data_IF_566587108194
#
_entry.id   IF_566587108194
#
_cell.length_a   1.000
_cell.length_b   1.000
_cell.length_c   1.000
_cell.angle_alpha   90.00
_cell.angle_beta   90.00
_cell.angle_gamma   90.00
#
_symmetry.space_group_name_H-M   'P 1'
#
loop_
_entity.id
_entity.type
_entity.pdbx_description
1 polymer ?
#
# COMPACT_ATOMS: atom_id res chain seq x y z
N UNK A 1 10.98 -33.59 3.29
CA UNK A 1 10.62 -32.88 4.83
C UNK A 1 9.30 -33.14 4.74
N UNK A 2 8.42 -33.54 6.57
CA UNK A 2 7.12 -33.70 6.59
C UNK A 2 6.72 -32.35 6.77
N UNK A 3 5.84 -31.74 5.55
CA UNK A 3 5.22 -30.68 5.52
C UNK A 3 4.70 -30.75 6.91
N UNK A 4 3.56 -31.45 7.39
CA UNK A 4 3.13 -31.81 8.34
C UNK A 4 3.22 -31.64 9.39
N UNK A 5 4.97 -31.51 9.81
CA UNK A 5 5.43 -31.65 10.95
C UNK A 5 5.96 -30.22 11.24
N UNK A 6 6.26 -29.44 9.60
CA UNK A 6 6.58 -28.12 9.90
C UNK A 6 5.43 -26.99 10.01
N UNK A 7 4.56 -27.22 9.81
CA UNK A 7 3.13 -26.18 9.32
C UNK A 7 2.18 -26.48 10.41
N UNK A 8 1.96 -27.61 11.11
CA UNK A 8 0.95 -28.29 11.64
C UNK A 8 -0.30 -28.31 11.60
N UNK A 9 -0.49 -28.90 10.43
CA UNK A 9 -1.61 -29.03 9.24
C UNK A 9 -2.70 -29.37 9.73
N UNK A 10 -2.53 -31.06 10.17
CA UNK A 10 -3.91 -31.58 11.10
C UNK A 10 -4.29 -30.64 12.38
N UNK A 11 -3.81 -30.00 13.36
CA UNK A 11 -3.72 -29.37 14.68
C UNK A 11 -4.88 -27.91 14.17
N UNK A 12 -4.17 -27.30 12.74
CA UNK A 12 -5.05 -26.22 12.37
C UNK A 12 -6.23 -26.76 10.91
N UNK A 13 -6.53 -28.18 11.22
CA UNK A 13 -7.88 -28.88 10.58
C UNK A 13 -7.31 -28.33 9.24
N UNK A 14 -6.74 -28.36 7.97
CA UNK A 14 -6.63 -28.28 6.52
C UNK A 14 -5.53 -29.44 6.53
N UNK A 15 -5.09 -29.40 5.19
CA UNK A 15 -4.21 -30.27 4.52
C UNK A 15 -3.34 -29.41 3.35
N UNK A 16 -2.41 -30.09 2.62
CA UNK A 16 -1.55 -29.64 2.09
C UNK A 16 -2.24 -29.43 0.71
N UNK A 17 -3.75 -30.38 0.07
CA UNK A 17 -3.95 -28.87 -1.07
C UNK A 17 -4.66 -27.63 -0.73
N UNK A 18 -5.35 -27.52 0.20
CA UNK A 18 -5.63 -26.88 0.71
C UNK A 18 -5.23 -25.29 0.89
N UNK A 19 -4.21 -25.65 1.18
CA UNK A 19 -3.19 -24.61 1.95
C UNK A 19 -2.41 -24.13 0.22
N UNK A 20 -2.15 -25.08 -0.33
CA UNK A 20 -1.49 -24.82 -1.94
C UNK A 20 -2.57 -23.56 -2.79
N UNK A 21 -3.91 -24.59 -2.76
CA UNK A 21 -5.22 -23.34 -3.45
C UNK A 21 -5.24 -21.54 -2.84
N UNK A 22 -5.03 -21.91 -1.79
CA UNK A 22 -5.21 -21.10 -1.05
C UNK A 22 -4.08 -19.31 -1.09
N UNK A 23 -2.63 -20.57 -0.91
CA UNK A 23 -1.66 -19.16 -1.82
C UNK A 23 -1.49 -19.24 -3.00
N UNK A 24 -1.94 -19.81 -4.05
CA UNK A 24 -2.33 -19.41 -5.10
C UNK A 24 -3.57 -18.29 -5.43
N UNK A 25 -4.49 -18.48 -4.82
CA UNK A 25 -5.25 -17.58 -4.28
C UNK A 25 -5.05 -16.48 -3.65
N UNK A 26 -4.52 -16.43 -2.92
CA UNK A 26 -3.76 -14.62 -2.24
C UNK A 26 -2.38 -14.56 -3.35
N UNK A 27 -1.79 -14.94 -3.54
CA UNK A 27 -0.96 -14.56 -4.86
C UNK A 27 -1.78 -13.57 -6.12
N UNK A 28 -2.70 -14.59 -6.30
CA UNK A 28 -3.42 -13.86 -7.69
C UNK A 28 -4.14 -12.55 -7.14
N UNK A 29 -4.62 -12.75 -5.69
CA UNK A 29 -5.41 -11.24 -5.54
C UNK A 29 -4.18 -10.23 -4.84
N UNK A 30 -3.04 -10.57 -5.16
CA UNK A 30 -1.85 -9.74 -4.37
C UNK A 30 -1.17 -9.31 -6.01
N UNK A 31 -0.88 -10.42 -6.45
CA UNK A 31 -0.02 -10.14 -7.83
C UNK A 31 0.04 -8.97 -8.83
N UNK A 32 -1.05 -7.88 -8.52
CA UNK A 32 -0.57 -6.42 -8.68
C UNK A 32 0.23 -5.79 -8.62
N UNK A 33 0.65 -5.62 -7.55
CA UNK A 33 1.49 -5.39 -6.70
C UNK A 33 2.96 -5.01 -7.23
N UNK A 34 3.33 -6.07 -8.10
CA UNK A 34 4.53 -6.20 -8.82
C UNK A 34 4.64 -5.44 -10.34
N UNK A 35 2.96 -4.79 -10.94
CA UNK A 35 2.86 -3.71 -11.87
C UNK A 35 2.72 -2.52 -10.75
N UNK A 36 2.13 -2.18 -9.91
CA UNK A 36 1.96 -0.78 -9.30
C UNK A 36 3.03 -0.55 -8.41
N UNK A 37 3.48 -1.25 -7.49
CA UNK A 37 4.52 -0.77 -7.05
C UNK A 37 5.55 0.18 -7.96
N UNK A 38 6.19 -0.93 -9.05
CA UNK A 38 6.94 -0.48 -10.22
C UNK A 38 6.60 1.05 -10.57
N UNK A 39 5.75 1.11 -11.24
CA UNK A 39 4.56 2.37 -11.57
C UNK A 39 4.76 3.43 -10.64
N UNK A 40 4.44 3.44 -9.15
CA UNK A 40 4.35 4.50 -8.51
C UNK A 40 5.93 4.64 -7.96
N UNK A 41 6.89 3.91 -7.51
CA UNK A 41 8.00 4.36 -7.06
C UNK A 41 9.22 4.64 -8.34
N UNK A 42 9.11 4.75 -9.84
CA UNK A 42 9.61 5.09 -10.95
C UNK A 42 9.03 6.49 -11.06
N UNK A 43 7.93 7.31 -10.18
CA UNK A 43 8.18 8.81 -10.38
C UNK A 43 8.36 9.61 -9.38
N UNK A 44 9.03 8.73 -8.51
CA UNK A 44 10.37 9.18 -7.43
C UNK A 44 11.80 9.21 -8.44
N UNK A 45 12.20 8.98 -9.33
CA UNK A 45 13.12 8.58 -10.41
C UNK A 45 14.00 7.35 -9.73
N UNK A 46 13.42 6.31 -9.29
CA UNK A 46 13.91 5.29 -9.15
C UNK A 46 14.35 3.90 -10.41
N UNK A 47 14.83 3.41 -10.95
CA UNK A 47 14.89 1.84 -11.56
C UNK A 47 13.33 1.36 -11.75
N UNK A 48 12.35 1.33 -12.73
CA UNK A 48 11.27 0.65 -12.80
C UNK A 48 11.65 -1.08 -12.46
N UNK A 49 12.60 -1.36 -13.34
CA UNK A 49 13.55 -2.91 -13.40
C UNK A 49 13.22 -3.27 -11.79
N UNK A 50 14.44 -2.43 -11.66
CA UNK A 50 15.21 -2.87 -10.73
C UNK A 50 14.61 -3.01 -9.35
N UNK A 51 13.21 -1.97 -9.36
CA UNK A 51 11.96 -1.82 -8.42
C UNK A 51 11.24 -3.01 -8.57
N UNK A 52 10.89 -3.81 -9.21
CA UNK A 52 10.27 -4.79 -10.18
C UNK A 52 10.32 -5.78 -9.01
N UNK A 53 12.25 -6.02 -9.69
CA UNK A 53 12.75 -7.33 -8.65
C UNK A 53 13.48 -6.58 -7.17
N UNK A 54 13.26 -5.83 -6.52
CA UNK A 54 13.34 -5.66 -5.16
C UNK A 54 11.88 -5.98 -4.74
N UNK A 55 10.63 -5.37 -5.22
CA UNK A 55 9.60 -5.87 -4.87
C UNK A 55 9.08 -7.37 -4.97
N UNK A 56 9.41 -8.00 -5.70
CA UNK A 56 9.42 -9.39 -5.88
C UNK A 56 9.86 -10.28 -4.53
N UNK A 57 11.55 -10.41 -4.77
CA UNK A 57 12.51 -10.52 -3.70
C UNK A 57 12.12 -10.30 -2.22
N UNK A 58 11.66 -9.04 -1.72
CA UNK A 58 11.04 -8.44 -0.93
C UNK A 58 10.05 -9.23 0.02
N UNK A 59 9.04 -9.10 -0.88
CA UNK A 59 7.77 -9.90 -0.33
C UNK A 59 7.80 -11.29 -0.74
N UNK A 60 8.98 -12.16 -1.41
CA UNK A 60 9.45 -13.39 -1.14
C UNK A 60 9.91 -13.06 0.55
N UNK A 61 10.48 -13.02 0.78
CA UNK A 61 11.44 -12.80 1.64
C UNK A 61 10.30 -12.46 3.12
N UNK A 62 9.91 -11.98 2.80
CA UNK A 62 8.99 -11.11 4.13
C UNK A 62 8.06 -12.18 4.30
N UNK A 63 7.60 -12.48 3.07
CA UNK A 63 6.22 -13.62 3.43
C UNK A 63 7.19 -15.19 3.83
N UNK A 64 8.10 -15.50 3.41
CA UNK A 64 8.55 -16.61 4.05
C UNK A 64 8.92 -16.56 5.51
N UNK A 65 9.30 -15.18 6.12
CA UNK A 65 9.53 -14.91 7.40
C UNK A 65 8.31 -15.11 8.16
N UNK A 66 7.14 -14.69 7.78
CA UNK A 66 5.80 -14.72 8.23
C UNK A 66 5.49 -15.93 8.49
N UNK A 67 5.85 -16.70 7.74
CA UNK A 67 5.06 -18.16 7.20
C UNK A 67 5.97 -19.32 8.47
N UNK A 68 7.53 -19.18 9.07
CA UNK A 68 8.31 -19.38 9.40
C UNK A 68 8.19 -18.97 10.97
N UNK A 69 8.03 -17.64 11.33
CA UNK A 69 8.17 -17.51 12.41
C UNK A 69 6.95 -16.89 13.07
N UNK A 70 5.85 -17.04 12.72
CA UNK A 70 4.21 -16.93 12.84
C UNK A 70 3.14 -18.23 12.70
N UNK A 71 4.03 -19.21 11.75
CA UNK A 71 2.86 -20.04 10.88
C UNK A 71 1.40 -19.38 10.53
N UNK A 72 1.73 -18.11 10.09
CA UNK A 72 0.45 -17.70 9.81
C UNK A 72 0.02 -17.53 8.23
N UNK A 73 -1.02 -17.57 7.46
CA UNK A 73 -1.19 -17.94 6.25
C UNK A 73 -1.61 -16.59 5.60
N UNK A 74 -0.73 -15.66 6.05
CA UNK A 74 -0.50 -14.30 5.63
C UNK A 74 0.45 -14.00 4.82
N UNK A 75 0.41 -13.39 3.62
CA UNK A 75 1.28 -12.68 2.82
C UNK A 75 1.95 -11.23 2.79
N UNK A 76 2.79 -10.61 2.58
CA UNK A 76 3.73 -9.40 3.00
C UNK A 76 3.99 -9.09 1.66
N UNK A 77 3.96 -7.67 1.07
CA UNK A 77 4.34 -7.07 -0.32
C UNK A 77 4.77 -5.50 0.29
N UNK A 78 5.24 -4.76 -0.53
CA UNK A 78 5.22 -3.22 0.05
C UNK A 78 3.82 -2.64 -0.40
N UNK A 79 3.78 -2.14 0.92
CA UNK A 79 2.27 -1.38 1.23
C UNK A 79 1.73 -0.20 0.00
N UNK A 80 0.30 -0.39 -0.29
CA UNK A 80 -0.24 0.74 -0.97
C UNK A 80 0.17 2.39 -1.01
N UNK A 81 -0.19 2.46 0.63
CA UNK A 81 -0.47 3.50 0.95
C UNK A 81 1.11 4.23 1.32
N UNK A 82 2.09 3.27 2.08
CA UNK A 82 3.27 3.80 1.94
C UNK A 82 4.28 4.27 0.87
N UNK A 83 4.12 3.11 -0.04
CA UNK A 83 4.59 3.45 -1.11
C UNK A 83 4.49 4.80 -2.46
N UNK A 84 2.86 5.61 -1.78
CA UNK A 84 2.22 6.80 -2.34
C UNK A 84 3.34 7.58 -1.65
N UNK A 85 3.17 7.69 -0.10
CA UNK A 85 4.15 8.75 1.11
C UNK A 85 5.31 8.71 0.44
N UNK A 86 6.08 7.51 -0.17
CA UNK A 86 7.28 7.69 -0.45
C UNK A 86 7.00 8.11 -1.45
N UNK A 87 7.04 7.95 -2.93
CA UNK A 87 7.01 8.64 -3.66
C UNK A 87 6.77 10.18 -3.70
N UNK A 88 5.02 10.26 -3.55
CA UNK A 88 4.65 11.34 -3.49
C UNK A 88 4.35 12.65 -2.58
N UNK A 89 4.70 11.93 -1.25
CA UNK A 89 4.44 12.85 -0.60
C UNK A 89 6.36 13.27 0.09
N UNK A 90 7.13 12.45 0.22
CA UNK A 90 8.82 12.68 1.13
C UNK A 90 9.68 12.87 -0.68
N UNK A 91 9.50 12.14 -1.23
CA UNK A 91 10.45 12.59 -2.77
C UNK A 91 9.83 13.80 -3.51
N UNK A 92 8.62 13.92 -4.13
CA UNK A 92 8.35 14.45 -4.86
C UNK A 92 8.13 15.75 -4.08
N UNK A 93 7.03 15.75 -3.07
CA UNK A 93 6.69 16.83 -2.42
C UNK A 93 7.53 17.96 -1.20
N UNK A 94 8.32 16.52 -0.80
CA UNK A 94 9.63 17.59 0.74
C UNK A 94 10.62 17.67 -0.47
N UNK A 95 10.95 17.16 -1.48
CA UNK A 95 12.37 17.36 -2.25
C UNK A 95 13.76 16.36 -2.01
N UNK A 96 13.30 15.30 -0.93
CA UNK A 96 13.93 14.08 -0.60
C UNK A 96 14.49 13.65 -2.05
N UNK A 97 15.88 13.27 -2.05
CA UNK A 97 16.75 11.93 -2.67
C UNK A 97 15.55 10.57 -1.94
N UNK A 98 15.14 9.81 -3.37
CA UNK A 98 14.79 8.44 -3.04
C UNK A 98 16.01 7.81 -1.86
N UNK A 99 16.82 7.74 -1.98
CA UNK A 99 17.69 7.25 -0.98
C UNK A 99 17.78 7.46 0.05
N UNK A 100 17.44 8.69 0.54
CA UNK A 100 17.21 9.29 1.83
C UNK A 100 15.87 8.83 2.68
N UNK A 101 14.76 8.38 1.47
CA UNK A 101 13.40 8.01 1.48
C UNK A 101 13.80 6.60 2.12
N UNK A 102 14.33 5.96 1.82
CA UNK A 102 14.83 4.09 1.34
C UNK A 102 15.51 4.28 3.31
N UNK A 103 16.26 5.74 3.45
CA UNK A 103 16.95 5.67 4.15
C UNK A 103 15.89 5.90 6.04
N UNK A 104 14.97 6.09 5.21
CA UNK A 104 13.61 6.35 6.59
C UNK A 104 13.18 5.09 6.42
N UNK A 105 12.52 4.58 5.34
CA UNK A 105 12.01 3.08 5.58
C UNK A 105 12.99 2.10 6.43
N UNK A 106 14.08 2.11 6.09
CA UNK A 106 15.60 1.29 6.80
C UNK A 106 15.76 1.29 8.31
N UNK A 107 15.57 2.49 8.89
CA UNK A 107 15.38 2.83 9.87
C UNK A 107 13.98 2.40 10.76
N UNK A 108 13.02 2.68 9.77
CA UNK A 108 11.58 2.25 10.70
C UNK A 108 11.55 1.29 11.02
N UNK A 109 11.84 -0.08 9.88
CA UNK A 109 12.30 -1.32 10.18
C UNK A 109 13.12 -1.50 11.24
N UNK A 110 14.10 -1.32 11.40
CA UNK A 110 15.10 -1.40 13.23
C UNK A 110 14.50 -0.88 14.20
N UNK A 111 13.69 -0.08 14.19
CA UNK A 111 12.71 0.51 15.29
C UNK A 111 11.77 -0.43 15.39
N UNK A 112 10.59 -0.82 14.59
CA UNK A 112 9.84 -2.19 14.80
C UNK A 112 10.43 -3.16 14.94
N UNK A 113 12.34 -3.46 14.57
CA UNK A 113 12.40 -4.68 15.31
C UNK A 113 12.39 -4.71 16.42
N UNK A 114 13.24 -3.40 17.35
CA UNK A 114 13.52 -2.97 18.59
C UNK A 114 12.02 -3.15 19.25
N UNK A 115 10.80 -2.85 18.65
CA UNK A 115 9.41 -2.45 19.13
C UNK A 115 8.78 -3.91 19.35
N UNK A 116 8.90 -4.81 18.48
CA UNK A 116 8.41 -5.97 18.18
C UNK A 116 8.99 -6.87 19.51
N UNK A 117 9.96 -6.59 19.89
CA UNK A 117 10.96 -7.78 20.76
C UNK A 117 9.85 -7.26 22.49
N UNK A 118 9.01 -6.01 22.13
CA UNK A 118 9.03 -5.55 23.83
C UNK A 118 7.32 -5.67 23.05
N UNK A 119 6.36 -5.28 24.41
CA UNK A 119 4.83 -4.81 23.79
C UNK A 119 4.60 -3.62 23.79
N UNK A 120 5.48 -2.54 23.61
CA UNK A 120 5.35 -1.25 23.05
C UNK A 120 4.82 -1.02 21.95
N UNK A 121 4.99 -1.72 20.60
CA UNK A 121 4.45 -1.48 19.43
C UNK A 121 2.96 -1.81 19.95
N UNK A 122 2.25 -2.76 20.49
CA UNK A 122 0.90 -2.72 20.96
C UNK A 122 0.45 -1.84 21.75
N UNK A 123 0.83 -1.22 23.01
CA UNK A 123 0.57 -0.48 23.69
C UNK A 123 0.76 1.21 22.49
N UNK A 124 1.15 1.48 22.20
CA UNK A 124 1.32 2.83 21.21
C UNK A 124 0.17 2.52 20.25
N UNK A 125 -0.45 1.15 19.95
CA UNK A 125 -1.40 1.33 18.50
C UNK A 125 -2.52 1.31 19.71
N UNK A 126 -2.86 0.91 20.84
CA UNK A 126 -3.60 1.22 21.77
C UNK A 126 -3.59 2.24 22.70
N UNK A 127 -2.75 3.19 22.47
CA UNK A 127 -2.87 4.57 22.98
C UNK A 127 -3.91 5.30 22.14
N UNK A 128 -4.06 5.51 20.55
CA UNK A 128 -4.54 6.29 19.69
C UNK A 128 -6.14 5.87 19.39
N UNK A 129 -7.33 6.55 19.81
CA UNK A 129 -8.57 6.12 19.49
C UNK A 129 -8.57 5.82 18.32
N UNK A 130 -9.45 4.52 18.95
CA UNK A 130 -10.17 3.83 17.26
C UNK A 130 -10.74 4.68 16.31
N UNK A 131 -11.68 5.60 16.27
CA UNK A 131 -12.12 6.53 15.50
C UNK A 131 -10.88 7.06 15.00
N UNK A 132 -10.08 7.69 14.92
CA UNK A 132 -8.85 8.22 14.65
C UNK A 132 -8.40 6.99 13.53
N UNK A 133 -8.07 5.89 14.19
CA UNK A 133 -7.17 5.00 13.45
C UNK A 133 -8.20 4.24 12.25
N UNK A 134 -9.58 4.40 12.30
CA UNK A 134 -10.33 4.33 10.76
C UNK A 134 -10.09 5.19 10.17
N UNK A 135 -10.55 6.34 10.29
CA UNK A 135 -10.30 7.89 9.90
C UNK A 135 -8.68 7.83 9.18
N UNK A 136 -7.56 7.22 9.66
CA UNK A 136 -6.39 7.36 8.95
C UNK A 136 -6.87 6.12 8.14
N UNK A 137 -6.89 5.01 7.94
CA UNK A 137 -7.46 4.30 6.98
C UNK A 137 -7.96 4.53 5.88
N UNK A 138 -9.01 4.90 6.28
CA UNK A 138 -10.29 5.95 5.13
C UNK A 138 -9.22 6.98 4.52
N UNK A 139 -8.39 7.71 5.10
CA UNK A 139 -8.37 9.09 4.58
C UNK A 139 -6.52 8.17 3.52
N UNK A 140 -6.42 7.10 4.37
CA UNK A 140 -5.33 6.86 3.05
C UNK A 140 -5.78 6.42 1.86
N UNK A 141 -6.88 5.56 2.25
CA UNK A 141 -7.94 5.07 0.89
C UNK A 141 -8.05 6.27 -0.17
N UNK A 142 -8.62 7.09 -0.05
CA UNK A 142 -9.01 8.27 -0.61
C UNK A 142 -8.29 8.78 -1.29
N UNK A 143 -7.14 8.98 -0.61
CA UNK A 143 -5.76 9.63 -1.13
C UNK A 143 -4.80 8.89 -2.31
N UNK A 144 -5.12 7.53 -2.36
CA UNK A 144 -4.69 6.18 -3.01
C UNK A 144 -5.63 6.51 -4.29
N UNK A 145 -6.89 6.27 -3.83
CA UNK A 145 -8.23 6.62 -5.22
C UNK A 145 -7.33 7.98 -5.96
N UNK A 146 -6.91 9.12 -5.18
CA UNK A 146 -6.87 10.12 -5.75
C UNK A 146 -5.88 10.31 -6.88
N UNK A 147 -4.63 9.34 -6.44
CA UNK A 147 -3.81 9.40 -7.23
C UNK A 147 -3.89 8.47 -8.19
N UNK A 148 -4.85 7.18 -7.77
CA UNK A 148 -4.81 6.55 -9.44
C UNK A 148 -5.34 7.19 -10.29
N UNK A 149 -6.92 8.31 -9.90
CA UNK A 149 -7.17 9.18 -11.31
C UNK A 149 -6.29 10.30 -11.82
N UNK A 150 -5.18 10.80 -10.90
CA UNK A 150 -4.32 11.57 -11.84
C UNK A 150 -3.37 10.88 -12.45
N UNK A 151 -2.78 9.50 -12.03
CA UNK A 151 -1.92 8.77 -12.65
C UNK A 151 -2.47 8.47 -14.39
N UNK A 152 -4.24 8.15 -13.96
CA UNK A 152 -4.76 7.69 -15.11
C UNK A 152 -4.96 9.37 -16.07
N UNK A 153 -4.49 10.25 -15.62
CA UNK A 153 -5.53 11.66 -15.63
C UNK A 153 -6.83 12.05 -15.98
N UNK A 154 -7.56 11.26 -15.40
CA UNK A 154 -9.05 11.18 -15.17
C UNK A 154 -9.49 12.52 -14.33
N UNK A 155 -8.59 12.93 -13.47
CA UNK A 155 -8.05 14.27 -12.94
C UNK A 155 -6.76 15.17 -13.26
N UNK A 156 -7.15 16.12 -13.71
CA UNK A 156 -6.02 16.96 -14.15
C UNK A 156 -6.03 18.17 -13.69
N UNK A 157 -4.76 19.28 -13.52
CA UNK A 157 -4.59 20.28 -12.66
C UNK A 157 -5.74 21.10 -13.62
N UNK A 158 -5.76 22.00 -13.05
CA UNK A 158 -6.69 23.53 -13.16
C UNK A 158 -6.63 24.41 -12.57
N UNK A 159 -5.99 25.46 -12.91
CA UNK A 159 -5.59 26.84 -12.76
C UNK A 159 -6.97 27.99 -11.82
N UNK A 160 -7.81 27.58 -12.51
CA UNK A 160 -9.03 28.34 -11.67
C UNK A 160 -9.24 27.37 -10.27
N UNK A 161 -9.97 26.44 -10.23
CA UNK A 161 -10.43 25.00 -9.46
C UNK A 161 -9.42 23.94 -8.91
N UNK A 162 -7.73 23.81 -8.87
CA UNK A 162 -6.71 23.52 -8.35
C UNK A 162 -7.09 21.75 -9.37
N UNK A 163 -8.16 21.12 -9.52
CA UNK A 163 -8.33 19.94 -10.11
C UNK A 163 -9.54 20.35 -11.06
N UNK A 164 -9.41 19.24 -12.12
CA UNK A 164 -10.75 19.53 -13.14
C UNK A 164 -10.80 18.08 -13.60
N UNK A 165 -12.45 17.87 -14.22
CA UNK A 165 -12.10 16.04 -15.22
C UNK A 165 -11.57 16.42 -16.68
N UNK A 166 -10.14 15.45 -16.63
CA UNK A 166 -10.09 15.68 -18.25
C UNK A 166 -10.97 15.97 -19.19
N UNK A 167 -11.07 16.91 -20.32
CA UNK A 167 -11.45 17.53 -21.50
C UNK A 167 -11.25 16.74 -22.68
N UNK A 168 -11.42 15.51 -22.79
CA UNK A 168 -12.02 14.74 -24.28
C UNK A 168 -12.08 15.82 -25.61
N UNK A 169 -13.21 16.90 -25.22
CA UNK A 169 -13.40 17.85 -25.92
C UNK A 169 -12.23 18.42 -26.67
N UNK A 170 -10.97 18.85 -24.97
CA UNK A 170 -10.38 19.49 -25.93
C UNK A 170 -9.38 18.63 -25.94
N UNK A 171 -8.77 17.46 -26.05
CA UNK A 171 -8.21 16.54 -26.37
C UNK A 171 -8.23 16.01 -27.83
N UNK A 172 -9.42 15.94 -28.17
CA UNK A 172 -9.72 15.86 -29.55
C UNK A 172 -9.47 17.29 -30.40
N UNK A 173 -9.69 18.22 -30.19
CA UNK A 173 -9.43 19.46 -31.12
C UNK A 173 -8.45 19.50 -31.12
N UNK A 174 -6.95 19.37 -29.90
CA UNK A 174 -5.70 19.07 -29.73
C UNK A 174 -5.01 18.33 -30.70
N UNK A 175 -5.63 17.32 -31.11
CA UNK A 175 -4.87 16.19 -31.98
C UNK A 175 -4.54 15.11 -30.81
N UNK A 176 -4.47 14.88 -29.32
CA UNK A 176 -4.01 14.58 -28.22
C UNK A 176 -4.84 13.05 -28.03
N UNK A 177 -6.34 13.25 -28.78
CA UNK A 177 -6.82 12.07 -28.04
C UNK A 177 -6.61 10.64 -28.60
N UNK A 178 -5.84 10.15 -29.60
CA UNK A 178 -4.89 9.01 -29.74
C UNK A 178 -3.92 8.17 -29.42
N UNK A 179 -3.58 9.20 -28.33
CA UNK A 179 -2.12 9.40 -26.99
C UNK A 179 -2.92 9.25 -25.90
N UNK A 180 -3.72 10.64 -25.49
CA UNK A 180 -3.73 10.93 -23.89
C UNK A 180 -5.24 10.33 -23.80
N UNK A 181 -6.24 10.84 -24.95
CA UNK A 181 -7.57 11.01 -24.58
C UNK A 181 -8.09 9.24 -24.79
N UNK A 182 -7.56 8.43 -25.19
CA UNK A 182 -8.07 6.65 -25.15
C UNK A 182 -7.32 6.16 -24.30
N UNK A 183 -6.35 6.61 -23.36
CA UNK A 183 -5.97 6.27 -22.25
C UNK A 183 -6.65 6.59 -21.34
N UNK A 184 -6.86 7.67 -20.85
CA UNK A 184 -7.92 8.26 -20.07
C UNK A 184 -9.11 7.32 -20.55
N UNK A 185 -9.56 7.12 -21.68
CA UNK A 185 -10.99 6.20 -21.93
C UNK A 185 -11.13 4.43 -21.29
N UNK A 186 -9.77 4.36 -21.49
CA UNK A 186 -9.84 3.14 -21.51
C UNK A 186 -9.22 2.77 -19.92
N UNK A 187 -8.62 3.79 -19.06
CA UNK A 187 -8.86 3.71 -17.87
C UNK A 187 -10.10 3.81 -17.29
N UNK A 188 -11.23 4.51 -17.11
CA UNK A 188 -12.29 4.55 -16.32
C UNK A 188 -13.12 3.00 -16.96
N UNK A 189 -12.92 2.58 -18.40
CA UNK A 189 -13.67 1.35 -18.66
C UNK A 189 -12.69 0.33 -17.99
N UNK A 190 -11.55 0.50 -17.70
CA UNK A 190 -10.92 -0.40 -16.31
C UNK A 190 -11.45 -0.33 -14.91
N UNK A 191 -11.89 0.82 -14.51
CA UNK A 191 -12.72 0.88 -13.45
C UNK A 191 -13.91 -0.25 -13.08
N UNK A 192 -14.68 0.33 -14.29
CA UNK A 192 -15.83 -0.45 -14.32
C UNK A 192 -15.62 -1.71 -14.31
N UNK A 193 -14.75 -2.56 -15.28
CA UNK A 193 -14.62 -3.57 -15.27
C UNK A 193 -14.28 -4.21 -14.08
N UNK A 194 -13.16 -3.57 -13.26
CA UNK A 194 -12.65 -4.25 -12.34
C UNK A 194 -14.21 -4.18 -11.36
N UNK A 195 -14.72 -3.19 -11.18
CA UNK A 195 -15.29 -2.83 -9.95
C UNK A 195 -16.60 -4.44 -9.91
N UNK A 196 -16.97 -4.51 -11.16
CA UNK A 196 -17.92 -5.49 -12.19
C UNK A 196 -17.01 -6.55 -11.62
N UNK A 197 -15.96 -7.29 -11.68
CA UNK A 197 -15.43 -8.67 -11.15
C UNK A 197 -15.45 -8.66 -9.33
N UNK A 198 -15.55 -7.27 -8.65
CA UNK A 198 -15.49 -7.59 -7.59
C UNK A 198 -17.13 -7.76 -6.99
N UNK A 199 -17.41 -6.88 -7.29
CA UNK A 199 -19.42 -7.37 -7.41
C UNK A 199 -19.46 -8.90 -7.47
N UNK A 200 -18.69 -9.54 -8.94
CA UNK A 200 -18.71 -10.84 -9.22
C UNK A 200 -18.34 -11.82 -7.90
N UNK A 201 -17.36 -11.23 -6.80
CA UNK A 201 -16.38 -12.14 -6.36
C UNK A 201 -15.44 -12.96 -7.14
N UNK A 202 -15.09 -12.91 -8.19
CA UNK A 202 -14.21 -12.72 -9.05
C UNK A 202 -12.68 -12.78 -8.06
N UNK A 203 -12.04 -13.65 -8.03
CA UNK A 203 -10.65 -14.19 -7.28
C UNK A 203 -9.43 -13.51 -8.53
N UNK A 204 -8.57 -12.42 -7.70
CA UNK A 204 -7.93 -11.79 -8.45
C UNK A 204 -8.78 -10.88 -9.20
N UNK A 205 -9.67 -10.17 -8.75
CA UNK A 205 -10.46 -8.93 -9.56
C UNK A 205 -9.90 -7.99 -10.53
N UNK A 206 -9.03 -7.81 -8.94
CA UNK A 206 -8.07 -6.55 -9.64
C UNK A 206 -7.00 -6.66 -10.51
N UNK A 207 -6.43 -7.92 -10.30
CA UNK A 207 -5.30 -8.00 -11.30
C UNK A 207 -5.82 -8.44 -12.15
N UNK A 208 -7.35 -9.18 -12.76
CA UNK A 208 -7.80 -9.21 -14.15
C UNK A 208 -8.37 -7.96 -14.62
N UNK A 209 -8.42 -6.70 -14.04
CA UNK A 209 -8.59 -5.50 -13.99
C UNK A 209 -8.13 -5.19 -14.72
N UNK A 210 -6.51 -5.11 -14.19
CA UNK A 210 -5.78 -4.57 -15.07
C UNK A 210 -5.04 -5.15 -15.96
N UNK A 211 -5.29 -6.60 -15.77
CA UNK A 211 -4.45 -6.97 -17.78
C UNK A 211 -5.93 -7.07 -18.77
N UNK A 212 -7.06 -6.73 -18.49
CA UNK A 212 -8.08 -6.68 -19.34
C UNK A 212 -7.92 -5.10 -19.78
N UNK A 213 -7.64 -4.53 -19.06
CA UNK A 213 -7.51 -2.94 -19.54
C UNK A 213 -6.58 -2.74 -20.23
N UNK A 214 -5.31 -3.14 -20.38
CA UNK A 214 -4.01 -3.50 -20.75
C UNK A 214 -3.90 -3.74 -22.11
N UNK A 215 -4.94 -5.25 -21.93
CA UNK A 215 -5.04 -5.88 -23.66
C UNK A 215 -5.84 -5.25 -24.34
N UNK A 216 -7.02 -4.11 -23.84
CA UNK A 216 -7.66 -3.58 -24.79
C UNK A 216 -6.78 -2.23 -25.22
N UNK A 217 -5.82 -1.61 -24.88
CA UNK A 217 -4.96 -0.86 -24.89
C UNK A 217 -4.12 -1.77 -25.87
N UNK A 218 -3.60 -2.48 -25.76
CA UNK A 218 -3.17 -3.46 -26.64
C UNK A 218 -3.62 -3.12 -27.90
N UNK A 219 -5.08 -3.87 -27.93
CA UNK A 219 -6.39 -4.27 -29.27
C UNK A 219 -6.37 -2.15 -29.57
N UNK A 220 -6.22 -1.29 -29.17
CA UNK A 220 -6.47 -0.25 -29.56
C UNK A 220 -5.07 0.31 -30.61
N UNK A 221 -3.50 0.23 -29.86
CA UNK A 221 -2.87 0.40 -30.65
C UNK A 221 -2.51 -0.63 -31.87
N UNK A 222 -2.98 -1.58 -32.40
CA UNK A 222 -3.51 -2.89 -33.29
C UNK A 222 -4.59 -1.67 -34.32
N UNK A 223 -5.40 -1.60 -33.68
CA UNK A 223 -6.58 -0.72 -34.32
C UNK A 223 -6.39 0.68 -34.95
N UNK A 224 -4.94 1.12 -34.25
CA UNK A 224 -4.73 2.51 -34.74
C UNK A 224 -5.29 3.60 -34.23
N UNK A 225 -6.02 3.33 -32.84
CA UNK A 225 -7.20 4.32 -31.89
C UNK A 225 -5.99 4.20 -31.02
N UNK A 226 -4.90 3.89 -30.69
CA UNK A 226 -4.11 4.27 -29.78
C UNK A 226 -2.61 4.43 -30.47
N UNK A 227 -2.01 5.25 -30.44
CA UNK A 227 -0.81 6.03 -30.95
C UNK A 227 0.09 6.16 -30.40
N UNK A 228 1.29 5.04 -30.16
CA UNK A 228 2.04 6.07 -29.39
C UNK A 228 3.06 7.48 -29.27
N UNK A 229 2.95 7.95 -28.77
CA UNK A 229 3.68 9.18 -28.96
C UNK A 229 4.63 8.92 -27.83
N UNK A 230 6.13 8.76 -27.51
CA UNK A 230 7.09 8.58 -26.51
C UNK A 230 7.27 10.46 -26.38
N UNK A 231 7.89 11.05 -26.85
CA UNK A 231 7.92 12.29 -26.41
C UNK A 231 6.59 13.11 -25.44
N UNK A 232 5.81 12.67 -25.54
CA UNK A 232 4.68 13.32 -24.95
C UNK A 232 4.70 12.31 -23.59
N UNK A 233 5.19 11.05 -23.30
CA UNK A 233 5.66 9.94 -22.41
C UNK A 233 4.36 8.72 -22.40
N UNK A 234 3.88 8.22 -23.92
CA UNK A 234 2.92 7.57 -24.07
C UNK A 234 3.91 6.37 -24.90
N UNK A 235 4.61 5.57 -24.61
CA UNK A 235 4.90 4.30 -24.98
C UNK A 235 4.25 3.29 -25.64
N UNK A 236 4.79 2.71 -26.37
CA UNK A 236 4.06 1.06 -26.75
C UNK A 236 3.75 0.04 -25.88
N UNK A 237 2.74 0.09 -25.68
CA UNK A 237 2.00 -1.48 -24.92
C UNK A 237 2.56 -2.89 -25.18
N UNK A 238 3.24 -3.13 -26.09
CA UNK A 238 3.77 -4.11 -26.03
C UNK A 238 4.63 -4.92 -25.33
N UNK A 239 4.79 -5.87 -24.51
CA UNK A 239 6.09 -6.52 -23.68
C UNK A 239 7.02 -6.52 -24.61
N UNK A 240 8.27 -5.96 -24.47
CA UNK A 240 9.54 -6.05 -24.75
C UNK A 240 10.42 -7.43 -24.52
N UNK A 241 10.39 -8.51 -25.35
CA UNK A 241 10.98 -9.96 -25.11
C UNK A 241 12.35 -9.87 -25.49
N UNK A 242 13.36 -8.57 -26.35
CA UNK A 242 14.49 -8.54 -26.65
C UNK A 242 15.42 -9.61 -26.04
N UNK A 243 15.54 -9.11 -24.52
CA UNK A 243 16.10 -9.46 -23.65
C UNK A 243 15.48 -11.24 -22.81
N UNK A 244 14.47 -11.91 -23.47
CA UNK A 244 14.27 -12.94 -23.04
C UNK A 244 13.46 -12.66 -21.67
N UNK A 245 13.10 -13.42 -21.25
CA UNK A 245 12.54 -14.09 -19.86
C UNK A 245 13.72 -13.18 -18.52
N UNK A 246 14.60 -12.49 -18.85
CA UNK A 246 15.99 -12.06 -18.23
C UNK A 246 15.17 -11.19 -17.11
N UNK A 247 15.94 -11.27 -15.49
CA UNK A 247 15.43 -11.07 -14.47
C UNK A 247 16.39 -9.84 -14.40
N UNK A 248 14.92 -8.33 -14.30
CA UNK A 248 15.96 -6.96 -14.31
C UNK A 248 16.79 -7.03 -13.28
N UNK A 249 18.46 -6.63 -13.31
CA UNK A 249 18.70 -6.10 -12.62
C UNK A 249 18.53 -5.56 -11.25
N UNK A 250 18.69 -5.70 -9.45
CA UNK A 250 18.57 -4.64 -8.73
C UNK A 250 19.50 -3.70 -8.27
N UNK A 251 20.44 -3.99 -9.38
CA UNK A 251 22.05 -2.62 -8.10
C UNK A 251 21.49 -1.81 -8.73
N UNK A 252 20.55 -1.70 -9.38
CA UNK A 252 21.02 0.15 -9.59
C UNK A 252 19.68 0.80 -8.22
N UNK A 253 19.05 0.11 -7.11
CA UNK A 253 18.50 0.47 -6.23
C UNK A 253 19.29 -0.35 -4.75
N UNK A 254 20.07 -1.53 -5.24
CA UNK A 254 20.44 -2.58 -4.20
C UNK A 254 21.23 -1.35 -2.87
N UNK A 255 21.28 -1.39 -1.88
CA UNK A 255 21.89 -0.78 -0.78
C UNK A 255 21.77 0.42 -0.84
N UNK A 256 21.39 1.20 -2.10
CA UNK A 256 21.62 2.90 -1.85
C UNK A 256 20.65 3.77 -1.21
N UNK A 257 20.76 3.67 0.26
CA UNK A 257 20.49 4.00 0.93
C UNK A 257 21.48 5.33 1.87
N UNK A 258 20.74 6.10 1.66
CA UNK A 258 21.31 7.72 2.01
C UNK A 258 21.09 8.37 3.44
N UNK A 259 21.77 8.35 4.52
CA UNK A 259 21.51 8.49 5.85
C UNK A 259 21.85 10.04 6.54
N UNK A 260 22.25 10.89 5.22
CA UNK A 260 22.32 12.29 4.96
C UNK A 260 21.51 13.27 5.62
N UNK A 261 21.19 13.73 6.34
CA UNK A 261 20.01 14.28 7.27
C UNK A 261 18.87 13.84 8.42
N UNK A 262 19.29 12.32 8.95
CA UNK A 262 19.39 11.85 9.28
C UNK A 262 18.29 12.34 10.75
N UNK A 263 19.29 13.14 11.14
CA UNK A 263 19.17 13.90 12.59
C UNK A 263 18.78 14.83 12.11
N UNK A 264 17.99 15.67 11.14
CA UNK A 264 17.27 16.12 11.07
C UNK A 264 15.97 16.62 11.85
N UNK A 265 14.81 17.38 11.58
CA UNK A 265 13.55 17.40 12.26
C UNK A 265 12.61 17.06 11.34
N UNK A 266 12.85 17.28 10.12
CA UNK A 266 11.88 16.91 8.79
C UNK A 266 11.89 15.28 8.86
N UNK A 267 13.40 15.27 8.61
CA UNK A 267 13.37 13.67 8.70
C UNK A 267 13.06 12.66 9.83
N UNK A 268 12.89 12.75 11.21
CA UNK A 268 12.35 12.22 12.35
C UNK A 268 11.10 12.79 12.00
N UNK A 269 10.84 13.63 11.19
CA UNK A 269 9.03 13.33 11.17
C UNK A 269 8.80 12.32 9.96
N UNK A 270 9.68 12.81 8.96
CA UNK A 270 9.02 11.45 7.85
C UNK A 270 8.98 9.94 8.62
N UNK A 271 10.07 9.64 9.39
CA UNK A 271 10.16 8.38 9.48
C UNK A 271 9.34 8.03 10.76
N UNK A 272 8.60 8.71 11.32
CA UNK A 272 7.60 8.97 12.40
C UNK A 272 6.06 8.76 11.49
N UNK A 273 5.81 9.29 10.62
CA UNK A 273 5.10 8.97 9.70
C UNK A 273 4.96 7.50 9.38
N UNK A 274 6.34 7.01 8.59
CA UNK A 274 5.79 6.04 8.46
C UNK A 274 5.58 5.06 9.07
N UNK A 275 6.71 5.29 10.39
CA UNK A 275 6.52 4.40 11.31
C UNK A 275 4.84 4.17 11.60
N UNK A 276 4.13 5.27 11.89
CA UNK A 276 2.79 5.39 11.93
C UNK A 276 1.68 4.79 11.42
N UNK A 277 1.90 5.30 10.16
CA UNK A 277 0.94 4.52 9.05
C UNK A 277 1.41 2.93 8.84
N UNK A 278 2.42 2.20 8.77
CA UNK A 278 2.79 1.14 9.35
C UNK A 278 2.25 0.09 10.22
N UNK A 279 2.14 0.70 11.33
CA UNK A 279 1.86 0.33 12.27
C UNK A 279 0.53 0.05 12.31
N UNK A 280 -0.57 1.03 11.77
CA UNK A 280 -2.13 0.87 11.32
C UNK A 280 -2.20 0.31 10.19
N UNK A 281 -1.42 0.58 9.02
CA UNK A 281 -2.23 -1.16 8.32
C UNK A 281 -1.61 -2.48 8.64
N UNK A 282 -0.13 -2.61 9.23
CA UNK A 282 -0.01 -3.98 9.52
C UNK A 282 -1.00 -4.26 10.55
N UNK A 283 -1.06 -3.68 11.82
CA UNK A 283 -2.00 -3.91 12.96
C UNK A 283 -3.31 -4.44 12.76
N UNK A 284 -3.92 -3.09 11.89
CA UNK A 284 -5.39 -3.89 11.56
C UNK A 284 -5.59 -4.55 10.56
N UNK A 285 -4.71 -4.88 9.41
CA UNK A 285 -4.53 -5.66 8.76
C UNK A 285 -4.82 -7.24 9.43
N UNK A 286 -3.29 -7.62 10.70
CA UNK A 286 -3.07 -8.62 11.21
C UNK A 286 -4.66 -8.86 11.84
N UNK A 287 -4.82 -8.45 12.68
CA UNK A 287 -6.49 -8.39 13.32
C UNK A 287 -7.75 -8.58 12.36
N UNK A 288 -7.74 -7.39 11.12
CA UNK A 288 -8.71 -8.04 10.52
C UNK A 288 -9.21 -9.21 9.84
N UNK A 289 -7.85 -9.51 9.23
CA UNK A 289 -7.86 -11.15 8.45
C UNK A 289 -7.61 -12.29 9.45
N UNK A 290 -7.39 -12.16 10.95
CA UNK A 290 -7.41 -13.29 11.61
C UNK A 290 -8.52 -13.38 12.24
N UNK A 291 -9.12 -12.00 12.62
CA UNK A 291 -10.83 -12.16 12.78
C UNK A 291 -11.91 -12.76 11.98
N UNK A 292 -11.48 -13.07 10.36
CA UNK A 292 -12.23 -13.54 9.72
C UNK A 292 -11.36 -14.97 9.45
N UNK A 293 -10.59 -15.39 10.24
CA UNK A 293 -9.93 -16.68 10.02
C UNK A 293 -10.58 -17.75 11.38
N UNK A 294 -10.86 -16.97 12.57
CA UNK A 294 -11.59 -17.46 13.26
C UNK A 294 -10.16 -17.72 14.25
N UNK A 295 -9.14 -16.63 14.18
CA UNK A 295 -7.62 -17.12 14.54
C UNK A 295 -7.28 -16.09 15.94
N UNK A 296 -8.50 -15.51 16.28
CA UNK A 296 -8.02 -14.65 17.69
C UNK A 296 -8.50 -15.50 18.88
N UNK A 297 -8.07 -15.24 19.82
CA UNK A 297 -8.44 -15.95 20.85
C UNK A 297 -9.41 -15.70 21.75
N UNK A 298 -10.34 -16.11 23.15
CA UNK A 298 -10.95 -15.27 23.74
C UNK A 298 -10.82 -13.55 23.87
N UNK A 299 -9.95 -13.65 24.57
CA UNK A 299 -9.58 -12.51 24.49
C UNK A 299 -9.52 -11.02 23.32
N UNK A 300 -9.88 -11.57 21.95
CA UNK A 300 -9.56 -10.95 20.73
C UNK A 300 -8.73 -10.95 20.21
N UNK A 301 -7.22 -11.47 20.79
CA UNK A 301 -6.01 -11.48 20.40
C UNK A 301 -5.36 -12.42 19.13
N UNK A 302 -4.60 -11.86 19.07
CA UNK A 302 -3.66 -12.97 17.91
C UNK A 302 -2.64 -13.37 18.51
N UNK A 303 -2.61 -14.93 18.96
CA UNK A 303 -1.66 -15.91 19.30
C UNK A 303 -0.51 -15.20 18.55
N UNK A 304 0.50 -15.10 19.21
CA UNK A 304 2.19 -15.11 18.14
C UNK A 304 2.11 -14.41 17.23
N UNK A 305 1.50 -12.99 17.82
CA UNK A 305 1.75 -12.00 17.24
C UNK A 305 2.66 -11.30 17.20
N UNK A 306 3.84 -11.12 17.83
CA UNK A 306 5.47 -10.51 18.10
C UNK A 306 6.01 -11.53 16.70
N UNK A 307 5.84 -13.04 16.31
CA UNK A 307 6.37 -13.28 15.21
C UNK A 307 5.98 -12.64 13.92
N UNK A 308 4.26 -12.30 13.69
CA UNK A 308 4.24 -11.50 12.63
C UNK A 308 4.30 -10.46 12.24
N UNK A 309 4.84 -9.64 13.62
CA UNK A 309 5.42 -8.44 13.49
C UNK A 309 6.84 -8.03 13.40
N UNK A 310 7.59 -9.17 13.76
CA UNK A 310 8.91 -9.33 13.65
C UNK A 310 8.52 -9.87 11.82
N UNK A 311 8.11 -10.44 11.63
CA UNK A 311 8.47 -10.59 9.97
C UNK A 311 8.39 -9.59 9.34
N UNK A 312 7.57 -8.59 9.94
CA UNK A 312 6.97 -7.21 8.90
C UNK A 312 7.89 -6.43 9.40
N UNK A 313 8.84 -6.36 10.47
CA UNK A 313 9.81 -5.40 10.98
C UNK A 313 10.97 -5.91 10.48
N UNK A 314 11.14 -7.09 10.11
CA UNK A 314 12.60 -7.27 9.29
C UNK A 314 12.11 -6.99 7.92
N UNK A 315 11.05 -7.91 7.26
CA UNK A 315 10.56 -7.76 5.91
C UNK A 315 10.63 -6.49 5.42
N UNK A 316 10.36 -4.69 6.52
CA UNK A 316 10.51 -3.63 5.85
C UNK A 316 11.81 -3.15 5.70
N UNK A 317 12.84 -3.74 7.02
CA UNK A 317 14.08 -3.32 6.44
C UNK A 317 14.93 -4.11 5.43
N UNK A 318 14.85 -5.12 4.73
CA UNK A 318 15.00 -6.09 4.24
C UNK A 318 14.50 -5.21 2.45
N UNK A 319 13.54 -5.20 2.35
CA UNK A 319 12.97 -4.21 1.78
C UNK A 319 13.65 -2.72 1.06
N UNK A 320 13.32 -2.09 1.88
CA UNK A 320 14.72 -0.84 1.87
C UNK A 320 16.29 -1.06 1.26
N UNK A 321 16.73 -2.10 1.49
CA UNK A 321 17.81 -2.46 1.29
C UNK A 321 18.03 -2.80 -0.09
N UNK A 322 16.62 -4.12 -0.34
CA UNK A 322 16.86 -4.23 -1.84
C UNK A 322 16.60 -3.11 -2.56
N UNK A 323 15.60 -2.12 -2.26
CA UNK A 323 15.60 -0.78 -2.88
C UNK A 323 13.88 -0.97 -3.36
N UNK A 324 12.85 -1.42 -2.42
CA UNK A 324 11.62 -1.00 -2.20
C UNK A 324 11.02 -0.05 -0.94
N UNK A 325 9.76 0.36 -0.95
CA UNK A 325 8.89 0.86 0.46
C UNK A 325 9.10 -0.08 1.20
N UNK A 326 8.34 0.41 2.39
CA UNK A 326 7.91 -0.19 3.39
C UNK A 326 6.87 -1.76 2.97
N UNK A 327 7.46 -2.66 3.50
CA UNK A 327 6.90 -4.31 3.29
C UNK A 327 5.70 -4.53 4.76
N UNK A 328 4.91 -4.73 4.49
CA UNK A 328 3.39 -4.79 5.14
C UNK A 328 2.57 -6.15 5.31
N UNK A 329 1.88 -6.67 5.94
CA UNK A 329 0.99 -7.27 5.61
C UNK A 329 -0.34 -7.21 5.04
N UNK A 330 -0.78 -7.60 3.93
CA UNK A 330 -2.01 -7.20 2.83
C UNK A 330 -3.34 -7.73 3.14
N UNK A 331 -4.42 -7.28 3.47
CA UNK A 331 -5.62 -7.31 3.45
C UNK A 331 -6.25 -8.33 2.65
N UNK A 332 -5.62 -8.84 1.48
CA UNK A 332 -6.06 -9.97 0.34
C UNK A 332 -5.79 -11.30 1.05
N UNK A 333 -4.70 -11.20 2.02
CA UNK A 333 -4.50 -12.89 2.48
C UNK A 333 -5.74 -13.30 3.03
N UNK A 334 -6.65 -12.19 2.94
CA UNK A 334 -8.17 -12.94 3.87
C UNK A 334 -9.19 -13.91 2.42
N UNK A 335 -8.30 -13.88 1.62
CA UNK A 335 -9.07 -14.61 -0.28
C UNK A 335 -8.51 -16.00 0.03
N UNK A 336 -7.15 -16.08 0.66
CA UNK A 336 -6.76 -17.52 0.95
C UNK A 336 -7.12 -18.30 1.76
N UNK A 337 -7.48 -17.05 2.82
CA UNK A 337 -8.34 -17.68 4.22
C UNK A 337 -9.51 -18.14 4.07
N UNK A 338 -10.42 -17.39 2.98
CA UNK A 338 -11.47 -17.77 2.66
C UNK A 338 -11.48 -19.16 1.82
N UNK A 339 -10.83 -19.40 1.02
CA UNK A 339 -10.12 -21.06 0.93
C UNK A 339 -9.61 -21.72 1.60
N UNK A 340 -9.68 -21.69 2.88
CA UNK A 340 -9.20 -22.40 3.76
C UNK A 340 -7.80 -22.39 4.33
N UNK A 341 -6.86 -21.63 3.92
CA UNK A 341 -5.58 -21.56 4.23
C UNK A 341 -5.70 -21.30 5.67
N UNK A 342 -4.76 -21.71 6.39
CA UNK A 342 -4.52 -21.39 8.19
C UNK A 342 -3.48 -21.58 8.85
N UNK A 343 -2.27 -22.05 7.78
CA UNK A 343 -0.93 -22.39 8.03
C UNK A 343 -0.29 -21.46 7.32
N UNK A 344 1.27 -21.36 7.57
CA UNK A 344 2.35 -20.47 7.10
C UNK A 344 2.72 -21.01 5.45
N UNK A 345 1.96 -22.49 5.23
CA UNK A 345 2.09 -23.30 4.00
C UNK A 345 1.52 -22.62 2.95
N UNK A 346 0.46 -21.65 3.07
CA UNK A 346 0.09 -20.82 1.99
C UNK A 346 0.24 -20.04 1.89
N UNK A 347 1.49 -19.15 3.07
CA UNK A 347 2.15 -18.05 2.49
C UNK A 347 3.71 -18.30 1.87
N UNK A 348 4.30 -20.00 1.69
CA UNK A 348 4.97 -20.20 1.46
C UNK A 348 4.90 -20.54 -0.30
N UNK A 349 3.61 -21.13 -0.56
CA UNK A 349 2.81 -20.94 -1.85
C UNK A 349 3.17 -19.86 -2.28
N UNK A 350 2.63 -18.83 -1.85
CA UNK A 350 2.63 -17.13 -2.40
C UNK A 350 3.69 -17.00 -2.62
N UNK A 351 4.71 -16.76 -1.57
CA UNK A 351 6.14 -17.08 -1.66
C UNK A 351 7.02 -17.04 -2.81
N UNK A 352 6.53 -18.06 -3.41
CA UNK A 352 7.29 -19.07 -4.53
C UNK A 352 6.84 -18.48 -5.53
N UNK A 353 5.53 -18.10 -5.80
CA UNK A 353 4.92 -17.63 -6.76
C UNK A 353 5.65 -15.85 -7.23
N UNK A 354 5.70 -15.03 -6.14
CA UNK A 354 6.49 -13.95 -6.10
C UNK A 354 7.99 -14.26 -6.77
N UNK A 355 8.41 -14.97 -6.38
CA UNK A 355 9.88 -15.26 -6.48
C UNK A 355 9.83 -16.23 -8.11
N UNK A 356 8.81 -16.98 -9.07
CA UNK A 356 8.62 -17.34 -10.18
C UNK A 356 8.01 -15.61 -11.58
N UNK A 357 7.46 -14.87 -10.31
CA UNK A 357 6.93 -13.71 -11.03
C UNK A 357 8.52 -13.24 -11.67
N UNK A 358 9.72 -13.30 -11.25
CA UNK A 358 10.88 -12.53 -11.61
C UNK A 358 11.03 -12.66 -13.30
N UNK A 359 10.73 -14.00 -13.58
CA UNK A 359 10.74 -14.39 -14.88
C UNK A 359 9.53 -13.39 -15.80
N UNK A 360 8.45 -13.72 -15.43
CA UNK A 360 7.70 -12.59 -15.98
C UNK A 360 7.81 -11.18 -16.12
N UNK A 361 9.16 -10.54 -16.20
CA UNK A 361 9.34 -9.26 -15.84
C UNK A 361 8.67 -8.61 -17.14
N UNK A 362 8.63 -9.22 -18.55
CA UNK A 362 8.56 -8.54 -19.39
C UNK A 362 7.34 -8.25 -19.45
N UNK A 363 5.99 -8.69 -19.22
CA UNK A 363 4.69 -8.59 -18.95
C UNK A 363 4.66 -7.83 -18.11
N UNK A 364 5.04 -8.00 -17.00
CA UNK A 364 4.39 -6.84 -15.91
C UNK A 364 5.31 -5.34 -15.81
N UNK A 365 6.37 -5.18 -16.54
CA UNK A 365 7.06 -3.77 -16.51
C UNK A 365 5.83 -3.22 -17.94
N UNK A 366 5.79 -4.25 -18.58
CA UNK A 366 5.13 -3.54 -20.17
C UNK A 366 3.46 -2.83 -19.89
N UNK A 367 2.72 -2.81 -18.54
CA UNK A 367 1.78 -2.77 -17.97
C UNK A 367 1.33 -0.75 -17.52
N UNK A 368 1.19 -0.02 -18.37
CA UNK A 368 1.22 1.04 -18.45
C UNK A 368 0.25 1.33 -17.06
N UNK A 369 0.49 2.67 -16.67
CA UNK A 369 -0.25 3.52 -15.34
C UNK A 369 -1.37 3.79 -15.65
N UNK A 370 -1.91 3.74 -16.86
CA UNK A 370 -3.36 3.61 -17.01
C UNK A 370 -4.21 2.40 -16.82
N UNK A 371 -3.88 1.01 -17.03
CA UNK A 371 -4.07 -0.19 -16.78
C UNK A 371 -3.59 -0.45 -14.87
N UNK A 372 -2.84 0.52 -14.53
CA UNK A 372 -2.73 -0.29 -12.67
C UNK A 372 -3.50 0.85 -12.23
N UNK A 373 -4.07 1.66 -12.77
CA UNK A 373 -5.16 3.19 -12.06
C UNK A 373 -6.20 2.52 -12.06
N UNK A 374 -6.76 1.84 -12.03
CA UNK A 374 -8.25 1.28 -11.64
C UNK A 374 -7.88 0.66 -10.45
N UNK A 375 -6.68 -0.29 -10.22
CA UNK A 375 -6.64 -0.80 -9.27
C UNK A 375 -6.52 0.08 -8.07
N UNK A 376 -5.59 1.16 -7.99
CA UNK A 376 -5.32 2.00 -7.30
C UNK A 376 -7.08 2.36 -6.63
N UNK A 377 -7.80 2.79 -7.54
CA UNK A 377 -9.12 3.65 -7.35
C UNK A 377 -9.61 2.57 -6.40
N UNK A 378 -9.47 1.43 -6.79
CA UNK A 378 -10.31 0.10 -6.08
C UNK A 378 -10.29 -0.23 -5.16
N UNK A 379 -8.79 -0.09 -4.73
CA UNK A 379 -8.06 -0.51 -3.59
C UNK A 379 -8.25 0.63 -2.79
N UNK A 380 -8.15 2.25 -3.26
CA UNK A 380 -8.76 3.18 -2.32
C UNK A 380 -10.23 2.95 -1.35
N UNK A 381 -11.24 2.23 -2.75
CA UNK A 381 -12.46 2.00 -2.55
C UNK A 381 -12.60 1.34 -0.99
N UNK A 382 -11.64 -0.08 -0.82
CA UNK A 382 -11.59 -1.05 -0.22
C UNK A 382 -11.36 -0.56 1.25
N UNK A 383 -10.19 0.86 1.28
CA UNK A 383 -9.69 1.30 2.46
C UNK A 383 -10.92 2.23 3.11
N UNK A 384 -11.49 2.97 1.90
CA UNK A 384 -12.34 4.19 2.81
C UNK A 384 -13.36 3.15 3.25
N UNK A 385 -14.10 2.33 2.94
CA UNK A 385 -15.04 1.23 3.91
C UNK A 385 -15.26 1.25 5.14
N UNK A 386 -13.43 1.88 5.74
CA UNK A 386 -13.24 1.83 6.96
C UNK A 386 -14.34 3.14 7.91
N UNK A 387 -14.33 3.80 7.08
CA UNK A 387 -15.24 4.60 7.47
C UNK A 387 -16.69 4.57 7.97
N UNK A 388 -17.30 3.68 7.71
CA UNK A 388 -18.48 3.05 8.65
C UNK A 388 -18.26 2.51 9.83
N UNK A 389 -16.76 2.47 10.10
CA UNK A 389 -16.80 2.28 11.42
C UNK A 389 -16.72 3.35 12.60
N UNK A 390 -16.88 5.06 12.24
CA UNK A 390 -15.93 5.36 12.80
C UNK A 390 -17.70 6.09 13.66
N UNK A 391 -17.86 5.91 14.52
CA UNK A 391 -18.69 6.91 15.17
C UNK A 391 -19.09 8.48 15.01
N UNK A 392 -20.03 8.92 14.08
CA UNK A 392 -20.16 9.98 13.88
C UNK A 392 -21.47 10.98 14.60
N UNK A 393 -21.82 10.37 15.69
CA UNK A 393 -23.18 10.55 16.70
C UNK A 393 -21.87 11.65 17.67
N UNK A 394 -20.42 11.24 17.76
CA UNK A 394 -19.68 11.74 18.59
C UNK A 394 -18.93 13.05 17.80
N UNK A 395 -19.50 14.56 18.18
CA UNK A 395 -18.49 15.30 17.26
C UNK A 395 -17.19 15.51 17.44
N UNK A 396 -16.24 15.25 18.95
CA UNK A 396 -15.98 15.61 19.44
C UNK A 396 -14.56 14.59 18.72
N UNK A 397 -15.23 13.30 18.41
CA UNK A 397 -14.05 12.36 17.35
C UNK A 397 -14.56 12.09 15.99
N UNK A 398 -15.67 12.53 15.80
CA UNK A 398 -16.22 12.75 14.28
C UNK A 398 -15.39 13.85 13.57
N UNK A 399 -15.54 14.86 14.01
CA UNK A 399 -14.77 16.19 13.40
C UNK A 399 -13.55 16.03 13.01
N UNK A 400 -12.30 15.38 14.31
CA UNK A 400 -11.35 15.00 14.16
C UNK A 400 -11.15 14.23 12.81
N UNK A 401 -11.75 13.02 12.71
CA UNK A 401 -11.60 11.65 11.85
C UNK A 401 -12.10 12.27 10.37
N UNK A 402 -12.62 13.46 10.55
CA UNK A 402 -13.21 13.58 9.14
C UNK A 402 -11.97 14.81 8.79
N UNK A 403 -11.27 15.53 9.25
CA UNK A 403 -10.54 16.83 9.23
C UNK A 403 -9.07 15.34 8.93
N UNK A 404 -8.85 14.69 9.43
CA UNK A 404 -7.99 13.48 9.34
C UNK A 404 -8.27 13.09 7.89
N UNK A 405 -9.47 12.68 7.14
CA UNK A 405 -9.63 11.83 6.06
C UNK A 405 -9.36 13.03 4.91
N UNK A 406 -10.16 13.79 4.73
CA UNK A 406 -10.16 15.38 3.71
C UNK A 406 -8.81 15.44 3.76
N UNK A 407 -7.97 15.93 4.45
CA UNK A 407 -6.78 17.05 4.47
C UNK A 407 -5.65 16.08 4.21
N UNK A 408 -5.46 14.48 3.54
CA UNK A 408 -4.51 13.23 3.13
C UNK A 408 -5.37 13.93 1.68
N UNK A 409 -6.20 13.95 0.96
CA UNK A 409 -5.89 14.36 -0.89
C UNK A 409 -5.68 15.19 -0.53
N UNK A 410 -6.67 16.13 -0.15
CA UNK A 410 -6.17 17.91 -0.28
C UNK A 410 -4.76 18.47 -0.53
N UNK A 411 -4.12 17.60 1.04
CA UNK A 411 -2.84 18.22 0.67
C UNK A 411 -1.96 17.59 0.42
N UNK A 412 -2.37 16.42 -0.10
CA UNK A 412 -1.39 15.48 -1.26
C UNK A 412 -0.52 15.03 0.40
N UNK A 413 -0.79 14.52 1.29
CA UNK A 413 -0.06 13.80 1.78
C UNK A 413 -0.55 13.10 3.39
N UNK A 414 -0.23 12.21 3.73
CA UNK A 414 -0.60 10.86 4.61
C UNK A 414 -0.28 11.91 6.36
N UNK A 415 0.81 12.42 6.08
CA UNK A 415 1.76 12.97 7.56
C UNK A 415 0.27 14.14 7.72
N UNK A 416 0.03 14.70 7.12
CA UNK A 416 -0.45 16.14 7.24
C UNK A 416 -2.13 15.82 7.71
N UNK A 417 -2.53 14.50 7.15
CA UNK A 417 -3.99 14.04 7.52
C UNK A 417 -3.68 13.92 9.05
N UNK A 418 -2.62 12.87 9.29
CA UNK A 418 -2.69 12.26 10.50
C UNK A 418 -2.78 13.36 11.26
N UNK A 419 -1.67 14.40 11.16
CA UNK A 419 -0.91 15.23 12.16
C UNK A 419 -1.86 16.38 12.61
N UNK A 420 -3.15 16.56 11.87
CA UNK A 420 -4.33 17.62 11.44
C UNK A 420 -5.65 16.98 12.44
N UNK A 421 -5.55 15.37 12.23
CA UNK A 421 -6.41 14.59 12.53
C UNK A 421 -5.86 14.62 14.45
N UNK A 422 -5.11 14.07 14.91
CA UNK A 422 -4.53 14.27 16.09
C UNK A 422 -4.38 15.19 16.99
N UNK A 423 -4.25 16.74 16.57
CA UNK A 423 -3.96 18.05 16.44
C UNK A 423 -5.32 18.26 17.05
N UNK A 424 -6.61 18.20 16.47
CA UNK A 424 -7.85 18.71 15.84
C UNK A 424 -8.29 17.51 17.27
N UNK A 425 -8.32 16.55 17.37
CA UNK A 425 -8.31 15.33 18.56
C UNK A 425 -8.29 15.75 20.03
N UNK A 426 -6.84 16.90 19.82
CA UNK A 426 -6.72 16.72 21.31
C UNK A 426 -7.39 18.12 21.55
N UNK A 427 -7.00 18.78 20.72
CA UNK A 427 -7.28 20.66 20.92
C UNK A 427 -9.20 20.42 21.20
N UNK A 428 -9.53 19.60 20.70
CA UNK A 428 -11.43 19.63 20.91
C UNK A 428 -11.60 18.94 22.54
N UNK A 429 -11.12 18.14 22.78
CA UNK A 429 -11.62 17.69 23.56
C UNK A 429 -10.81 17.78 24.97
N UNK A 430 -9.78 18.96 24.72
CA UNK A 430 -9.35 19.81 25.85
C UNK A 430 -10.04 20.94 26.42
N UNK A 431 -10.56 21.40 25.15
CA UNK A 431 -11.30 22.70 25.35
C UNK A 431 -12.47 22.29 25.59
N UNK A 432 -13.14 20.96 25.01
CA UNK A 432 -14.82 21.03 25.33
C UNK A 432 -14.61 20.31 27.13
N UNK A 433 -13.81 19.90 27.90
CA UNK A 433 -13.43 19.23 29.08
C UNK A 433 -13.77 17.64 29.03
N UNK A 434 -13.77 17.34 27.84
CA UNK A 434 -14.10 15.96 27.84
C UNK A 434 -12.71 15.00 28.10
N UNK A 435 -11.79 15.04 28.39
CA UNK A 435 -10.15 14.50 28.56
C UNK A 435 -10.52 13.61 29.56
N UNK A 436 -11.19 13.57 30.77
CA UNK A 436 -11.51 12.41 31.21
C UNK A 436 -12.99 11.34 30.85
N UNK A 437 -13.45 11.88 30.09
CA UNK A 437 -14.31 10.96 29.58
C UNK A 437 -13.26 10.14 28.37
N UNK A 438 -12.98 10.74 27.60
CA UNK A 438 -12.03 9.95 26.49
C UNK A 438 -10.79 9.52 26.68
N UNK A 439 -10.29 9.58 28.18
CA UNK A 439 -8.68 9.12 28.66
C UNK A 439 -7.74 9.35 27.77
N UNK A 440 -7.97 10.40 27.32
CA UNK A 440 -6.60 10.76 26.10
C UNK A 440 -5.58 10.59 26.49
N UNK A 441 -4.65 9.28 26.24
CA UNK A 441 -3.17 9.09 26.63
C UNK A 441 -2.22 10.38 26.37
N UNK A 442 -0.94 9.88 27.04
CA UNK A 442 -0.52 11.26 27.32
C UNK A 442 0.45 11.00 25.70
N UNK A 443 1.04 9.99 25.17
CA UNK A 443 1.35 9.80 23.90
C UNK A 443 0.29 10.74 22.66
N UNK A 444 -0.81 10.97 22.90
CA UNK A 444 -1.52 11.94 21.94
C UNK A 444 -1.33 13.52 22.25
N UNK A 445 -0.92 13.29 23.51
CA UNK A 445 -0.61 15.31 23.79
C UNK A 445 0.61 15.45 23.14
N UNK A 446 1.77 14.74 23.36
CA UNK A 446 3.18 14.58 22.50
C UNK A 446 2.90 14.55 21.23
N UNK A 447 2.43 13.87 20.61
CA UNK A 447 2.12 14.02 19.11
C UNK A 447 1.40 14.88 18.84
N UNK A 448 0.85 15.58 19.61
CA UNK A 448 -0.30 17.11 19.18
C UNK A 448 1.00 18.10 19.14
N UNK A 449 1.60 18.02 20.37
CA UNK A 449 2.71 19.28 20.65
C UNK A 449 3.74 18.75 19.20
N UNK A 450 4.56 17.91 19.51
CA UNK A 450 5.39 17.98 18.12
C UNK A 450 4.89 18.30 16.89
N UNK A 451 3.70 18.10 16.68
CA UNK A 451 3.10 18.54 14.92
C UNK A 451 3.06 20.06 15.25
N UNK A 452 2.62 20.71 16.28
CA UNK A 452 1.99 22.00 16.19
C UNK A 452 3.96 22.58 16.25
N UNK A 453 4.48 22.02 16.87
CA UNK A 453 6.27 22.53 16.81
C UNK A 453 6.83 22.59 15.22
N UNK A 454 6.24 21.36 14.73
CA UNK A 454 6.49 21.11 13.25
C UNK A 454 6.13 22.69 12.17
N UNK A 455 4.84 23.10 12.55
CA UNK A 455 4.40 24.02 11.80
C UNK A 455 4.89 25.35 12.30
N UNK A 456 5.57 25.32 13.37
CA UNK A 456 5.99 26.96 14.14
C UNK A 456 7.13 26.61 13.32
N UNK A 457 8.30 25.41 13.38
CA UNK A 457 9.61 25.41 13.00
C UNK A 457 9.85 25.37 11.74
N UNK A 458 9.15 24.67 10.72
CA UNK A 458 9.11 24.06 9.22
C UNK A 458 8.30 25.73 8.07
#
# INVERSE_FOLDING_TARGET
MNLDKLFHLKEHNTDVKTEVIAGITTFMTMAYILAVNPNILEASGMDRGAVFTATAVASFLATCLMALLSNYPFVLAPGMGLNAYFAYTVVLGMGYSWQQALAAVFVEGLIFIVLSLTNVREALFNAIPMNLKHAVSAGIGLFIAFIGMQNAKIVVNDDATLVSLFSFKNSAAQGTFTSEGITVLLALIGVIITAIFMVKNIKGGILWGILITWILGIICQFAGIYVPNPEAGFYSLLPDFSNGLSIPSMAPTFMQVDFSGLFSLDFLMIMFAFLFVDMFDTLGTLIGVASKANMLDHEGKLPKIRGALMADAVGTSVGALCGTSTVTTFVESASGVAEGGRTGLTGIVAAILFGLSLFLSPIFLAIPSFATAPALIIVGFLMITSITKINLDDYSEAIPSFIAIIAMPFMYSISEGIAMGVISYVVINLVTGKVKEKKISALMYVLAVLFVLKYILL
#
